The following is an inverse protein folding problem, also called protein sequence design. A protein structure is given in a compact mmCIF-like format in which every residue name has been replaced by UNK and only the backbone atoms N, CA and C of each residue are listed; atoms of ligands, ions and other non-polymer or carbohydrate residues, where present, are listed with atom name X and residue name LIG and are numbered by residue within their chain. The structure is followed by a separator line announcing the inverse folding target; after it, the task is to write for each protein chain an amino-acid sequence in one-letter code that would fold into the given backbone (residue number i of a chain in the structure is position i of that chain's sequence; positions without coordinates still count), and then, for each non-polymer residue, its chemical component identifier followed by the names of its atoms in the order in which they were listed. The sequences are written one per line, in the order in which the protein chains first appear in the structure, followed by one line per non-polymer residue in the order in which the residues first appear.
data_IF_270945232267
#
_entry.id   IF_270945232267
#
_cell.length_a   1.000
_cell.length_b   1.000
_cell.length_c   1.000
_cell.angle_alpha   90.00
_cell.angle_beta   90.00
_cell.angle_gamma   90.00
#
_symmetry.space_group_name_H-M   'P 1'
#
loop_
_entity.id
_entity.type
_entity.pdbx_description
1 polymer ?
#
# COMPACT_ATOMS: atom_id res chain seq x y z
N UNK A 1 -1.80 28.62 9.12
CA UNK A 1 -0.97 27.64 8.07
C UNK A 1 -2.44 26.80 7.62
N UNK A 2 -2.54 27.66 5.90
CA UNK A 2 -3.75 26.94 4.83
C UNK A 2 -3.09 25.18 4.34
N UNK A 3 -4.31 25.06 3.61
CA UNK A 3 -3.91 23.42 3.39
C UNK A 3 -3.63 24.08 1.23
N UNK A 4 -2.65 23.38 1.05
CA UNK A 4 -2.22 23.40 -0.43
C UNK A 4 -3.43 22.11 -0.96
N UNK A 5 -3.90 21.29 -0.01
CA UNK A 5 -4.81 20.28 -1.48
C UNK A 5 -5.35 19.45 0.49
N UNK A 6 -6.98 19.16 0.08
CA UNK A 6 -7.51 18.44 0.35
C UNK A 6 -7.59 17.29 0.02
N UNK A 7 -8.18 16.01 0.39
CA UNK A 7 -9.00 15.08 -0.02
C UNK A 7 -9.54 14.46 0.97
N UNK A 8 -10.74 14.05 0.73
CA UNK A 8 -12.60 13.61 1.38
C UNK A 8 -12.53 12.26 0.95
N UNK A 9 -12.59 11.65 1.61
CA UNK A 9 -13.52 10.08 1.36
C UNK A 9 -14.16 9.35 2.69
N UNK A 10 -15.01 8.71 2.19
CA UNK A 10 -16.07 8.05 2.95
C UNK A 10 -15.87 6.62 2.84
N UNK A 11 -15.87 5.98 4.39
CA UNK A 11 -15.87 4.42 3.67
C UNK A 11 -17.24 3.99 5.29
N UNK A 12 -18.38 3.10 4.34
CA UNK A 12 -19.42 2.55 4.91
C UNK A 12 -19.39 0.84 4.61
N UNK A 13 -19.41 0.45 5.98
CA UNK A 13 -19.58 -1.01 6.05
C UNK A 13 -18.06 -1.99 6.60
N UNK A 14 -17.32 -1.23 6.49
CA UNK A 14 -16.04 -1.41 6.88
C UNK A 14 -15.52 -2.10 6.10
N UNK A 15 -14.63 -3.92 6.95
CA UNK A 15 -13.35 -3.99 6.06
C UNK A 15 -14.02 -4.90 4.58
N UNK A 16 -15.69 -4.75 4.98
CA UNK A 16 -16.15 -6.02 4.01
C UNK A 16 -17.08 -4.91 2.94
N UNK A 17 -17.09 -3.35 3.19
CA UNK A 17 -17.90 -2.48 2.41
C UNK A 17 -17.68 -1.82 1.60
N UNK A 18 -17.72 -0.36 1.34
CA UNK A 18 -17.20 0.49 0.40
C UNK A 18 -16.32 1.44 0.84
N UNK A 19 -15.58 2.07 -0.32
CA UNK A 19 -15.32 3.44 0.08
C UNK A 19 -15.63 4.25 -1.24
N UNK A 20 -15.75 5.75 -1.03
CA UNK A 20 -15.90 6.84 -1.60
C UNK A 20 -15.44 7.56 -1.41
N UNK A 21 -14.27 8.61 -2.93
CA UNK A 21 -13.80 9.96 -2.45
C UNK A 21 -15.10 11.18 -2.78
N UNK A 22 -14.67 12.23 -2.11
CA UNK A 22 -15.36 13.23 -2.83
C UNK A 22 -15.84 13.72 -4.02
N UNK A 23 -14.82 13.37 -4.70
CA UNK A 23 -14.38 13.73 -6.40
C UNK A 23 -15.31 12.32 -7.30
N UNK A 24 -15.34 10.98 -6.34
CA UNK A 24 -15.70 10.04 -7.08
C UNK A 24 -14.65 9.70 -8.07
N UNK A 25 -13.62 9.65 -7.66
CA UNK A 25 -12.64 8.80 -8.71
C UNK A 25 -12.32 7.38 -7.53
N UNK A 26 -11.87 7.80 -6.92
CA UNK A 26 -12.19 6.52 -5.90
C UNK A 26 -13.89 6.15 -5.22
N UNK A 27 -14.32 4.81 -6.14
CA UNK A 27 -15.56 4.63 -6.02
C UNK A 27 -15.81 2.52 -5.69
N UNK A 28 -14.67 2.08 -5.14
CA UNK A 28 -14.41 1.13 -4.65
C UNK A 28 -15.15 0.08 -3.55
N UNK A 29 -15.46 -1.06 -3.89
CA UNK A 29 -16.17 -2.12 -2.99
C UNK A 29 -14.58 -2.73 -2.30
N UNK A 30 -14.43 -3.00 -0.85
CA UNK A 30 -13.62 -3.91 0.07
C UNK A 30 -14.40 -5.10 0.32
N UNK A 31 -13.08 -6.42 0.16
CA UNK A 31 -13.53 -7.83 0.36
C UNK A 31 -12.32 -7.80 1.48
N UNK A 32 -12.74 -8.36 2.66
CA UNK A 32 -12.25 -9.11 3.39
C UNK A 32 -11.28 -10.46 2.98
N UNK A 33 -10.47 -10.76 2.54
CA UNK A 33 -9.04 -11.57 2.51
C UNK A 33 -9.13 -13.15 2.68
N UNK A 34 -8.93 -13.99 1.18
CA UNK A 34 -9.50 -15.40 2.06
C UNK A 34 -8.30 -15.35 2.78
N UNK A 35 -6.75 -15.28 3.17
CA UNK A 35 -6.00 -14.99 3.99
C UNK A 35 -6.45 -14.63 5.36
N UNK A 36 -7.41 -13.97 5.50
CA UNK A 36 -7.69 -13.86 7.08
C UNK A 36 -8.85 -14.22 7.45
N UNK A 37 -9.63 -15.11 6.79
CA UNK A 37 -10.65 -15.88 6.72
C UNK A 37 -12.03 -15.80 6.33
N UNK A 38 -11.73 -14.26 5.44
CA UNK A 38 -13.24 -14.04 4.46
C UNK A 38 -13.51 -14.40 3.12
N UNK A 39 -14.52 -14.23 2.50
CA UNK A 39 -14.98 -15.02 1.39
C UNK A 39 -13.95 -15.35 0.32
N UNK A 40 -12.89 -13.71 0.70
CA UNK A 40 -12.22 -13.59 -1.19
C UNK A 40 -12.81 -13.25 -2.11
N UNK A 41 -12.16 -12.66 -3.02
CA UNK A 41 -12.88 -11.80 -4.02
C UNK A 41 -11.87 -10.98 -5.06
N UNK A 42 -12.60 -10.15 -5.90
CA UNK A 42 -11.98 -9.57 -6.77
C UNK A 42 -11.81 -8.25 -6.42
N UNK A 43 -12.50 -7.62 -5.17
CA UNK A 43 -12.44 -6.08 -4.74
C UNK A 43 -11.46 -6.54 -3.67
N UNK A 44 -10.76 -5.09 -3.86
CA UNK A 44 -9.67 -4.58 -2.75
C UNK A 44 -9.96 -4.86 -0.99
N UNK A 45 -8.75 -4.45 -0.40
CA UNK A 45 -8.78 -4.61 0.83
C UNK A 45 -8.07 -2.96 1.40
N UNK A 46 -8.70 -2.82 2.49
CA UNK A 46 -7.98 -1.54 3.44
C UNK A 46 -6.38 -2.01 3.45
N UNK A 47 -5.94 -2.74 3.72
CA UNK A 47 -4.37 -3.34 3.86
C UNK A 47 -3.94 -2.54 2.25
N UNK A 48 -4.02 -3.29 1.25
CA UNK A 48 -3.57 -3.27 -0.12
C UNK A 48 -3.59 -1.58 -0.52
N UNK A 49 -4.64 -0.88 -0.08
CA UNK A 49 -4.89 0.62 -0.27
C UNK A 49 -3.84 1.30 0.76
N UNK A 50 -3.55 0.89 1.56
CA UNK A 50 -2.59 1.76 2.42
C UNK A 50 -1.52 1.20 1.70
N UNK A 51 -1.11 0.28 1.36
CA UNK A 51 0.09 -0.32 0.92
C UNK A 51 0.71 0.30 -0.82
N UNK A 52 -0.53 0.64 -1.28
CA UNK A 52 -0.48 1.13 -2.34
C UNK A 52 -0.26 2.59 -2.28
N UNK A 53 -0.97 3.43 -1.52
CA UNK A 53 -0.75 4.39 -1.31
C UNK A 53 0.45 5.23 -0.50
N UNK A 54 1.09 4.43 0.51
CA UNK A 54 2.36 4.88 0.71
C UNK A 54 3.40 4.25 0.15
N UNK A 55 3.50 2.94 -1.16
CA UNK A 55 4.70 2.70 -2.09
C UNK A 55 4.96 3.83 -2.96
N UNK A 56 3.39 4.64 -3.24
CA UNK A 56 3.02 5.59 -4.37
C UNK A 56 3.91 7.12 -3.95
N UNK A 57 3.52 7.23 -2.65
CA UNK A 57 3.95 8.36 -1.48
C UNK A 57 5.39 8.64 -2.07
N UNK A 58 6.29 7.26 -1.55
CA UNK A 58 7.18 7.20 -1.30
C UNK A 58 8.34 7.38 -2.27
N UNK A 59 7.59 6.83 -3.78
CA UNK A 59 8.73 6.56 -5.15
C UNK A 59 8.31 7.96 -5.57
N UNK A 60 7.54 9.05 -5.36
CA UNK A 60 7.30 10.07 -5.96
C UNK A 60 8.64 10.97 -4.93
N UNK A 61 8.91 10.77 -3.54
CA UNK A 61 9.62 11.24 -2.65
C UNK A 61 11.19 11.01 -2.93
N UNK A 62 11.59 9.89 -3.58
CA UNK A 62 12.68 9.53 -3.93
C UNK A 62 12.72 10.15 -5.84
N UNK A 63 12.23 10.46 -6.51
CA UNK A 63 12.32 11.04 -7.67
C UNK A 63 12.21 12.15 -7.65
N UNK A 64 11.82 13.06 -6.72
CA UNK A 64 12.15 14.43 -5.76
C UNK A 64 13.87 14.44 -6.03
N UNK A 65 13.97 13.31 -5.06
CA UNK A 65 15.30 13.54 -4.57
C UNK A 65 16.31 13.22 -5.29
N UNK A 66 15.64 12.57 -6.51
CA UNK A 66 17.16 11.76 -6.95
C UNK A 66 16.80 12.93 -8.50
N UNK A 67 16.22 13.86 -8.70
CA UNK A 67 16.38 14.79 -9.59
C UNK A 67 16.70 15.96 -9.57
N UNK A 68 16.77 16.42 -7.59
CA UNK A 68 17.53 17.06 -6.71
C UNK A 68 19.19 16.49 -6.65
N UNK A 69 19.48 15.69 -6.88
CA UNK A 69 20.72 14.66 -6.92
C UNK A 69 21.65 14.41 -8.03
N UNK A 70 21.12 14.43 -9.12
CA UNK A 70 21.23 14.43 -11.01
C UNK A 70 21.97 13.12 -10.93
N UNK A 71 20.93 11.99 -9.81
CA UNK A 71 21.16 10.43 -9.87
C UNK A 71 20.56 9.97 -11.55
N UNK A 72 21.29 9.20 -12.39
CA UNK A 72 20.63 8.60 -13.28
C UNK A 72 19.14 7.59 -12.68
N UNK A 73 17.77 7.90 -13.63
CA UNK A 73 16.70 7.18 -13.38
C UNK A 73 16.46 5.87 -13.74
N UNK A 74 17.15 5.35 -12.77
CA UNK A 74 16.63 3.83 -12.70
C UNK A 74 15.60 3.75 -12.46
N UNK A 75 14.29 2.78 -13.11
CA UNK A 75 13.34 2.44 -12.51
C UNK A 75 13.04 2.40 -11.11
N UNK A 76 12.57 2.95 -10.11
CA UNK A 76 12.15 2.96 -8.37
C UNK A 76 10.78 2.09 -8.63
N UNK A 77 10.88 1.03 -8.79
CA UNK A 77 10.12 0.12 -7.74
C UNK A 77 9.70 -0.55 -6.72
N UNK A 78 8.71 -0.11 -5.68
CA UNK A 78 8.95 -0.22 -4.58
C UNK A 78 7.76 -1.22 -4.58
N UNK A 79 7.61 -2.53 -3.77
CA UNK A 79 6.33 -3.25 -3.87
C UNK A 79 6.50 -3.16 -1.87
N UNK A 80 5.22 -2.36 -1.91
CA UNK A 80 4.94 -2.45 -0.63
C UNK A 80 3.47 -3.81 -0.07
N UNK A 81 4.16 -4.69 0.66
CA UNK A 81 3.02 -5.70 0.88
C UNK A 81 3.02 -5.65 2.05
N UNK A 82 2.07 -5.29 2.98
CA UNK A 82 1.12 -5.72 4.62
C UNK A 82 1.09 -7.17 4.28
N UNK A 83 1.26 -8.23 5.34
CA UNK A 83 1.53 -8.66 5.69
C UNK A 83 1.13 -9.36 7.13
N UNK A 84 -0.03 -8.94 7.92
CA UNK A 84 -0.25 -9.07 9.27
C UNK A 84 -0.23 -10.65 9.76
N UNK A 85 0.06 -11.79 9.08
CA UNK A 85 0.57 -12.99 9.55
C UNK A 85 2.43 -13.46 9.63
N UNK A 86 3.48 -12.36 10.06
CA UNK A 86 4.50 -13.04 10.07
C UNK A 86 4.70 -13.25 11.89
N UNK A 87 4.57 -14.27 12.69
CA UNK A 87 5.06 -14.47 13.15
C UNK A 87 6.05 -14.79 13.24
N UNK A 88 7.62 -14.49 14.23
CA UNK A 88 9.00 -14.19 13.72
C UNK A 88 9.63 -15.85 13.71
N UNK A 89 9.77 -16.08 12.33
CA UNK A 89 10.50 -17.71 12.36
C UNK A 89 12.48 -16.86 11.91
N UNK A 90 13.04 -16.54 13.51
CA UNK A 90 14.31 -16.60 13.16
C UNK A 90 14.59 -17.80 12.37
N UNK A 91 15.19 -17.82 10.96
CA UNK A 91 15.85 -18.18 10.24
C UNK A 91 17.59 -18.11 10.16
N UNK A 92 18.31 -18.28 10.90
CA UNK A 92 19.48 -18.02 10.94
C UNK A 92 19.94 -19.11 10.06
N UNK A 93 20.36 -19.07 8.81
CA UNK A 93 20.97 -20.08 7.69
C UNK A 93 22.14 -19.44 7.58
N UNK A 94 23.26 -19.76 8.58
CA UNK A 94 25.21 -19.60 8.07
C UNK A 94 25.25 -20.86 6.64
N UNK A 95 25.01 -20.93 5.58
CA UNK A 95 26.02 -21.38 4.78
C UNK A 95 27.05 -21.41 5.11
N UNK A 96 28.04 -22.53 6.15
CA UNK A 96 29.43 -22.84 5.92
C UNK A 96 29.69 -23.98 4.45
N UNK A 97 30.57 -23.10 3.57
CA UNK A 97 31.12 -23.58 2.27
C UNK A 97 32.22 -24.60 3.32
N UNK A 98 31.86 -25.89 2.54
CA UNK A 98 32.84 -26.94 2.37
C UNK A 98 33.00 -27.70 1.37
#
# INVERSE_FOLDING_TARGET
MEALYTATATAVGGRAGSIKSSDGVLDLQLAYPKELGGPGGVATNPEQLFAAGYAACFENALMRVARETQSTNSRIQRHGSRNDRQKPRRFFRTRSRA
#
